data_IF_700414767038
#
_entry.id   IF_700414767038
#
_cell.length_a   1.000
_cell.length_b   1.000
_cell.length_c   1.000
_cell.angle_alpha   90.00
_cell.angle_beta   90.00
_cell.angle_gamma   90.00
#
_symmetry.space_group_name_H-M   'P 1'
#
loop_
_entity.id
_entity.type
_entity.pdbx_description
1 polymer ?
#
# COMPACT_ATOMS: atom_id res chain seq x y z
N UNK A 1 23.99 19.82 35.63
CA UNK A 1 25.20 20.78 35.82
C UNK A 1 26.24 20.29 34.63
N UNK A 2 27.08 20.90 34.08
CA UNK A 2 28.27 20.62 33.15
C UNK A 2 27.81 20.27 31.92
N UNK A 3 27.43 21.41 31.22
CA UNK A 3 28.26 21.86 30.22
C UNK A 3 29.77 21.73 29.30
N UNK A 4 29.19 21.68 28.19
CA UNK A 4 30.50 21.64 27.26
C UNK A 4 29.91 22.66 25.74
N UNK A 5 30.47 23.70 25.83
CA UNK A 5 30.08 24.35 24.29
C UNK A 5 31.09 24.30 23.52
N UNK A 6 31.30 24.13 22.07
CA UNK A 6 31.47 25.04 21.29
C UNK A 6 32.70 25.43 20.85
N UNK A 7 32.44 25.06 19.20
CA UNK A 7 33.56 25.56 18.63
C UNK A 7 33.67 25.21 16.87
N UNK A 8 32.82 25.14 15.85
CA UNK A 8 33.09 26.18 14.94
C UNK A 8 34.64 26.01 14.16
N UNK A 9 34.63 25.52 12.26
CA UNK A 9 33.79 26.33 11.56
C UNK A 9 34.73 25.59 10.33
N UNK A 10 34.05 25.51 9.15
CA UNK A 10 34.00 25.59 7.92
C UNK A 10 33.34 25.27 6.85
N UNK A 11 32.36 26.54 5.67
CA UNK A 11 32.51 26.97 4.83
C UNK A 11 32.87 25.31 3.48
N UNK A 12 31.81 25.15 2.84
CA UNK A 12 32.11 25.52 1.60
C UNK A 12 30.59 25.72 0.91
N UNK A 13 30.71 27.02 0.94
CA UNK A 13 29.36 27.86 -0.70
C UNK A 13 29.62 27.35 -1.66
N UNK A 14 28.93 26.47 -2.38
CA UNK A 14 28.85 25.82 -3.77
C UNK A 14 27.37 27.07 -4.36
N UNK A 15 27.21 27.84 -4.96
CA UNK A 15 26.33 28.52 -5.20
C UNK A 15 25.83 27.94 -6.68
N UNK A 16 25.05 27.76 -7.05
CA UNK A 16 24.65 27.24 -8.60
C UNK A 16 23.17 27.90 -8.97
N UNK A 17 23.15 29.19 -9.17
CA UNK A 17 21.97 29.42 -9.80
C UNK A 17 22.48 29.83 -11.33
N UNK A 18 21.44 29.05 -12.28
CA UNK A 18 21.48 29.58 -13.28
C UNK A 18 20.18 28.46 -14.26
N UNK A 19 19.19 28.64 -14.17
CA UNK A 19 17.77 28.91 -14.73
C UNK A 19 18.08 28.91 -16.32
N UNK A 20 17.14 28.86 -16.90
CA UNK A 20 16.65 29.37 -17.58
C UNK A 20 15.19 28.57 -18.65
N UNK A 21 13.87 28.92 -18.55
CA UNK A 21 13.14 28.48 -19.86
C UNK A 21 12.64 27.03 -19.96
N UNK A 22 11.23 26.89 -19.88
CA UNK A 22 10.18 26.52 -20.12
C UNK A 22 9.00 25.63 -19.36
N UNK A 23 7.83 26.48 -19.93
CA UNK A 23 6.63 26.31 -19.38
C UNK A 23 6.10 25.26 -19.53
N UNK A 24 4.82 24.44 -18.52
CA UNK A 24 3.77 24.41 -18.24
C UNK A 24 3.69 22.76 -19.34
N UNK A 25 3.87 21.61 -18.29
CA UNK A 25 3.43 20.37 -18.68
C UNK A 25 2.50 20.07 -17.74
N UNK A 26 1.45 20.48 -17.62
CA UNK A 26 0.16 19.94 -17.10
C UNK A 26 0.15 18.52 -17.96
N UNK A 27 0.17 17.73 -17.53
CA UNK A 27 0.13 16.23 -18.44
C UNK A 27 -0.98 16.48 -17.11
N UNK A 28 -2.31 16.25 -17.55
CA UNK A 28 -3.63 15.59 -16.96
C UNK A 28 -3.57 14.41 -17.47
N UNK A 29 -3.01 13.33 -17.10
CA UNK A 29 -3.40 12.08 -17.40
C UNK A 29 -4.98 11.27 -16.68
N UNK A 30 -5.70 12.32 -17.34
CA UNK A 30 -7.07 11.62 -18.24
C UNK A 30 -6.38 10.32 -18.98
N UNK A 31 -6.38 9.66 -19.48
CA UNK A 31 -6.29 8.36 -19.67
C UNK A 31 -7.38 7.62 -19.21
N UNK A 32 -8.85 8.05 -19.31
CA UNK A 32 -9.39 6.54 -19.32
C UNK A 32 -9.68 5.84 -20.72
N UNK A 33 -9.26 4.64 -20.61
CA UNK A 33 -9.30 3.25 -21.42
C UNK A 33 -8.39 2.88 -22.29
N UNK A 34 -7.57 2.15 -21.98
CA UNK A 34 -7.60 0.67 -22.66
C UNK A 34 -6.08 -0.31 -23.34
N UNK A 35 -5.89 -1.03 -23.08
CA UNK A 35 -6.72 -2.65 -22.52
C UNK A 35 -6.58 -2.77 -21.74
N UNK A 36 -6.79 -3.67 -20.88
CA UNK A 36 -6.31 -4.52 -19.81
C UNK A 36 -5.17 -5.30 -20.73
N UNK A 37 -3.90 -5.23 -20.09
CA UNK A 37 -2.83 -6.30 -20.27
C UNK A 37 -3.72 -7.42 -19.23
N UNK A 38 -4.41 -8.05 -19.82
CA UNK A 38 -4.62 -9.55 -19.64
C UNK A 38 -3.66 -10.63 -19.50
N UNK A 39 -2.55 -10.03 -18.62
CA UNK A 39 -1.97 -11.16 -17.94
C UNK A 39 -3.13 -12.19 -17.42
N UNK A 40 -2.88 -13.48 -17.85
CA UNK A 40 -3.86 -14.37 -17.31
C UNK A 40 -3.71 -14.44 -16.12
N UNK A 41 -4.07 -13.32 -14.93
CA UNK A 41 -4.89 -13.71 -13.45
C UNK A 41 -5.09 -15.05 -13.14
N UNK A 42 -3.97 -15.99 -12.97
CA UNK A 42 -4.39 -17.22 -12.00
C UNK A 42 -5.21 -16.78 -10.86
N UNK A 43 -6.29 -17.48 -10.95
CA UNK A 43 -6.86 -17.26 -9.94
C UNK A 43 -6.19 -16.73 -9.02
N UNK A 44 -6.41 -15.68 -8.32
CA UNK A 44 -5.52 -15.83 -6.62
C UNK A 44 -6.45 -16.27 -5.32
N UNK A 45 -6.51 -17.86 -5.57
CA UNK A 45 -7.08 -17.88 -4.51
C UNK A 45 -6.03 -18.14 -3.50
N UNK A 46 -6.58 -17.00 -2.30
CA UNK A 46 -5.55 -16.52 -1.17
C UNK A 46 -6.28 -15.49 -0.68
N UNK A 47 -5.36 -15.34 0.45
CA UNK A 47 -6.16 -14.18 1.50
C UNK A 47 -4.95 -12.80 1.06
N UNK A 48 -3.83 -12.74 0.61
CA UNK A 48 -3.14 -11.37 -0.01
C UNK A 48 -3.19 -11.50 -1.65
N UNK A 49 -3.11 -9.90 -1.72
CA UNK A 49 -3.28 -10.04 -3.37
C UNK A 49 -1.98 -8.91 -3.29
N UNK A 50 -2.05 -8.99 -4.68
CA UNK A 50 -0.46 -7.69 -5.12
C UNK A 50 -0.96 -6.18 -4.85
N UNK A 51 -0.49 -5.68 -3.97
CA UNK A 51 -0.46 -4.26 -3.58
C UNK A 51 -1.44 -3.66 -4.57
N UNK A 52 -2.27 -3.26 -4.25
CA UNK A 52 -3.67 -1.96 -5.39
C UNK A 52 -4.07 -2.75 -6.20
N UNK A 53 -3.80 -4.25 -6.38
CA UNK A 53 -4.88 -5.35 -7.28
C UNK A 53 -6.29 -4.86 -6.86
N UNK A 54 -7.01 -5.09 -5.30
CA UNK A 54 -8.00 -5.14 -4.98
C UNK A 54 -8.72 -4.06 -4.15
N UNK A 55 -10.12 -3.46 -4.11
CA UNK A 55 -10.85 -2.42 -3.89
C UNK A 55 -11.84 -2.70 -2.74
N UNK A 56 -12.53 -1.73 -2.11
CA UNK A 56 -13.34 -2.28 -1.62
C UNK A 56 -14.59 -2.38 -2.83
N UNK A 57 -15.70 -3.20 -2.50
CA UNK A 57 -16.19 -4.28 -3.32
C UNK A 57 -16.03 -5.12 -4.07
N UNK A 58 -15.05 -5.13 -4.56
CA UNK A 58 -14.36 -6.65 -4.86
C UNK A 58 -14.82 -7.69 -4.46
N UNK A 59 -14.71 -8.85 -5.37
CA UNK A 59 -15.02 -9.88 -4.91
C UNK A 59 -13.84 -10.64 -3.87
N UNK A 60 -13.22 -10.80 -2.84
CA UNK A 60 -12.05 -11.52 -2.41
C UNK A 60 -11.99 -12.04 -0.68
N UNK A 61 -11.23 -12.78 -0.55
CA UNK A 61 -11.25 -13.84 0.82
C UNK A 61 -10.67 -12.36 2.15
N UNK A 62 -11.67 -12.79 2.99
CA UNK A 62 -11.25 -11.77 4.22
C UNK A 62 -9.83 -12.61 4.87
N UNK A 63 -8.81 -12.53 5.00
CA UNK A 63 -7.24 -12.68 5.82
C UNK A 63 -7.73 -13.04 6.87
N UNK A 64 -8.61 -12.14 7.59
CA UNK A 64 -8.86 -12.84 9.83
C UNK A 64 -9.95 -13.79 9.72
N UNK A 65 -10.94 -13.73 8.67
CA UNK A 65 -12.03 -15.24 8.74
C UNK A 65 -10.93 -16.11 8.38
N UNK A 66 -9.97 -16.07 7.41
CA UNK A 66 -9.22 -17.53 6.69
C UNK A 66 -8.57 -17.79 8.30
N UNK A 67 -7.59 -17.16 9.02
CA UNK A 67 -7.23 -17.30 9.37
C UNK A 67 -7.51 -18.05 11.24
N UNK A 68 -8.53 -16.79 11.81
CA UNK A 68 -9.08 -17.15 12.88
C UNK A 68 -10.62 -18.46 12.84
N UNK A 69 -11.26 -17.81 11.81
CA UNK A 69 -12.30 -19.22 11.77
C UNK A 69 -11.83 -20.77 10.68
N UNK A 70 -10.88 -20.09 9.77
CA UNK A 70 -10.79 -21.03 8.50
C UNK A 70 -11.89 -21.63 7.71
N UNK A 71 -12.31 -19.95 7.67
CA UNK A 71 -13.40 -19.40 7.09
C UNK A 71 -12.54 -19.17 5.48
N UNK A 72 -13.20 -19.99 4.31
CA UNK A 72 -12.58 -19.62 3.16
C UNK A 72 -13.42 -19.23 2.60
N UNK A 73 -13.24 -18.87 1.20
CA UNK A 73 -14.65 -18.34 0.44
C UNK A 73 -14.41 -16.53 0.14
N UNK A 74 -14.94 -16.33 -1.48
CA UNK A 74 -15.15 -15.01 -1.73
C UNK A 74 -15.97 -14.10 -1.17
N UNK A 75 -16.10 -13.04 -0.53
CA UNK A 75 -17.00 -12.08 -0.47
C UNK A 75 -16.84 -10.69 -0.65
N UNK A 76 -17.98 -9.44 -0.87
CA UNK A 76 -17.38 -8.20 -0.84
C UNK A 76 -16.31 -8.12 0.34
N UNK A 77 -15.33 -7.44 -0.23
CA UNK A 77 -14.57 -6.65 0.15
C UNK A 77 -15.08 -5.28 1.18
N UNK A 78 -15.88 -4.96 2.37
CA UNK A 78 -15.99 -3.88 2.55
C UNK A 78 -14.98 -2.91 2.94
N UNK A 79 -13.81 -3.65 3.13
CA UNK A 79 -12.37 -2.53 3.95
C UNK A 79 -11.54 -3.69 2.99
N UNK A 80 -10.51 -2.22 2.89
CA UNK A 80 -8.90 -2.96 2.02
C UNK A 80 -8.04 -2.07 3.16
N UNK A 81 -6.71 -3.09 2.92
CA UNK A 81 -5.28 -2.61 3.82
C UNK A 81 -4.40 -3.21 2.59
N UNK A 82 -3.25 -1.81 2.34
CA UNK A 82 -2.24 -2.12 2.20
C UNK A 82 -0.92 -2.33 3.21
N UNK A 83 -0.29 -3.54 2.89
CA UNK A 83 0.53 -3.77 3.97
C UNK A 83 1.87 -4.31 3.18
N UNK A 84 2.91 -4.48 3.27
CA UNK A 84 3.95 -5.31 2.91
C UNK A 84 3.93 -5.85 1.31
N UNK A 85 4.08 -4.44 0.30
CA UNK A 85 3.66 -4.92 -1.15
C UNK A 85 2.25 -6.11 -1.54
N UNK A 86 1.54 -6.00 -0.59
CA UNK A 86 0.31 -6.62 -0.43
C UNK A 86 -0.68 -5.88 -0.25
N UNK A 87 -1.83 -6.43 -0.58
CA UNK A 87 -3.76 -5.83 -0.55
C UNK A 87 -3.84 -6.93 0.32
N UNK A 88 -4.95 -6.87 1.69
CA UNK A 88 -5.71 -7.70 2.38
C UNK A 88 -6.86 -6.94 2.35
N UNK A 89 -7.87 -8.20 2.35
CA UNK A 89 -9.89 -7.84 1.96
C UNK A 89 -10.25 -8.20 3.32
N UNK A 90 -10.98 -7.55 3.89
CA UNK A 90 -11.84 -7.79 5.25
C UNK A 90 -13.03 -7.26 4.75
N UNK A 91 -13.97 -8.53 5.74
CA UNK A 91 -15.15 -8.43 5.44
C UNK A 91 -16.46 -6.94 6.36
N UNK A 92 -15.69 -6.35 7.27
CA UNK A 92 -16.17 -5.52 8.10
C UNK A 92 -14.56 -5.04 8.69
N UNK A 93 -14.92 -3.84 8.49
CA UNK A 93 -14.03 -2.50 9.64
C UNK A 93 -13.10 -3.39 11.00
N UNK A 94 -13.83 -4.13 11.64
CA UNK A 94 -13.45 -4.80 12.87
C UNK A 94 -12.59 -5.62 12.91
N UNK A 95 -12.43 -6.28 11.71
CA UNK A 95 -11.35 -7.56 11.13
C UNK A 95 -9.96 -6.49 10.49
N UNK A 96 -10.64 -5.52 9.73
CA UNK A 96 -9.19 -4.65 9.09
C UNK A 96 -8.78 -3.82 10.60
N UNK A 97 -9.38 -3.63 11.67
CA UNK A 97 -8.98 -3.27 13.57
C UNK A 97 -8.01 -4.39 13.76
N UNK A 98 -8.27 -5.78 13.87
CA UNK A 98 -7.77 -6.78 14.03
C UNK A 98 -6.44 -7.10 13.49
N UNK A 99 -6.46 -6.88 12.17
CA UNK A 99 -5.17 -7.21 11.57
C UNK A 99 -4.11 -6.24 11.50
N UNK A 100 -4.74 -4.82 11.91
CA UNK A 100 -3.95 -3.54 12.13
C UNK A 100 -3.06 -4.02 13.81
N UNK A 101 -3.82 -4.93 14.06
CA UNK A 101 -3.28 -4.81 16.11
C UNK A 101 -2.52 -6.17 16.16
N UNK A 102 -2.72 -7.18 15.00
CA UNK A 102 -1.19 -7.94 14.87
C UNK A 102 -1.14 -7.97 13.72
N UNK A 103 -0.30 -7.35 13.09
CA UNK A 103 -0.68 -7.69 11.35
C UNK A 103 0.46 -9.04 11.01
N UNK A 104 1.93 -9.44 12.17
CA UNK A 104 2.57 -10.07 11.91
C UNK A 104 1.67 -11.94 12.20
N UNK A 105 1.02 -11.91 12.55
CA UNK A 105 -0.60 -13.19 12.77
C UNK A 105 -0.73 -13.55 11.93
N UNK A 106 -1.75 -12.02 10.87
CA UNK A 106 -2.62 -12.87 9.58
C UNK A 106 -1.61 -12.89 8.00
N UNK A 107 -0.41 -11.47 8.47
CA UNK A 107 0.33 -11.80 6.82
C UNK A 107 0.90 -12.83 6.59
N UNK A 108 1.25 -14.03 7.57
CA UNK A 108 2.40 -15.00 7.58
C UNK A 108 1.25 -16.04 6.98
N UNK A 109 -0.08 -15.64 7.33
CA UNK A 109 -1.08 -17.26 6.28
C UNK A 109 -1.36 -16.93 5.28
N UNK A 110 -0.54 -17.23 4.29
CA UNK A 110 -0.47 -17.08 3.34
C UNK A 110 -0.06 -18.33 1.96
#
# INVERSE_FOLDING_TARGET
MKKTAALAAALAAVLSLAVLAGCSEKKADTDAAAPAAVETRTPVTGTAYPKGSIKVGDKAECIVCAVNENKHGQEEAKAVLDYQEKTYAFCNEGEKAEFISNPTKYAQAQ
#
